data_IF_894402177205
#
_entry.id   IF_894402177205
#
_cell.length_a   1.000
_cell.length_b   1.000
_cell.length_c   1.000
_cell.angle_alpha   90.00
_cell.angle_beta   90.00
_cell.angle_gamma   90.00
#
_symmetry.space_group_name_H-M   'P 1'
#
loop_
_entity.id
_entity.type
_entity.pdbx_description
1 polymer ?
#
# COMPACT_ATOMS: atom_id res chain seq x y z
N UNK A 1 -37.34 -7.62 3.87
CA UNK A 1 -35.85 -8.13 4.41
C UNK A 1 -34.90 -8.29 3.28
N UNK A 2 -33.99 -7.51 3.22
CA UNK A 2 -33.45 -8.14 2.00
C UNK A 2 -31.89 -8.74 2.44
N UNK A 3 -31.92 -10.02 2.28
CA UNK A 3 -30.99 -10.97 2.63
C UNK A 3 -30.13 -10.31 1.46
N UNK A 4 -29.25 -9.48 2.41
CA UNK A 4 -27.71 -9.22 1.77
C UNK A 4 -26.56 -10.55 1.29
N UNK A 5 -26.72 -11.21 0.59
CA UNK A 5 -25.36 -12.13 0.31
C UNK A 5 -24.30 -11.46 0.62
N UNK A 6 -24.10 -11.29 1.88
CA UNK A 6 -22.56 -11.26 1.77
C UNK A 6 -21.34 -12.13 1.55
N UNK A 7 -20.77 -11.54 0.59
CA UNK A 7 -19.42 -11.58 -0.05
C UNK A 7 -18.21 -11.68 0.70
N UNK A 8 -17.52 -12.39 1.20
CA UNK A 8 -16.33 -12.12 1.74
C UNK A 8 -15.19 -12.73 0.91
N UNK A 9 -14.23 -11.63 0.39
CA UNK A 9 -13.31 -11.94 0.02
C UNK A 9 -12.06 -11.76 0.21
N UNK A 10 -11.26 -12.74 1.04
CA UNK A 10 -9.46 -12.42 1.65
C UNK A 10 -8.39 -12.97 1.03
N UNK A 11 -7.53 -11.87 0.26
CA UNK A 11 -6.43 -12.10 -0.09
C UNK A 11 -5.56 -12.65 1.33
N UNK A 12 -4.71 -13.75 0.78
CA UNK A 12 -3.75 -14.26 1.77
C UNK A 12 -2.48 -14.79 1.31
N UNK A 13 -1.55 -14.43 1.96
CA UNK A 13 -0.60 -14.88 1.72
C UNK A 13 0.29 -16.07 2.62
N UNK A 14 0.00 -17.31 2.46
CA UNK A 14 0.52 -18.73 3.15
C UNK A 14 2.29 -18.44 3.61
N UNK A 15 2.41 -18.17 4.36
CA UNK A 15 3.91 -18.66 5.12
C UNK A 15 4.41 -19.91 5.80
N UNK A 16 3.23 -20.72 5.19
CA UNK A 16 3.44 -22.22 5.80
C UNK A 16 2.64 -23.01 4.40
N UNK A 17 2.46 -24.37 4.51
CA UNK A 17 2.07 -25.20 4.08
C UNK A 17 0.34 -25.52 4.86
N UNK A 18 0.46 -24.70 5.48
CA UNK A 18 -1.35 -24.57 6.21
C UNK A 18 -1.73 -23.32 6.77
N UNK A 19 -2.91 -23.28 6.18
CA UNK A 19 -3.90 -21.37 6.86
C UNK A 19 -4.97 -22.15 7.45
N UNK A 20 -5.51 -21.65 8.62
CA UNK A 20 -6.56 -21.34 9.28
C UNK A 20 -7.36 -20.32 8.91
N UNK A 21 -8.71 -20.18 7.88
CA UNK A 21 -9.72 -19.30 8.10
C UNK A 21 -10.46 -19.15 9.00
N UNK A 22 -11.00 -18.18 9.64
CA UNK A 22 -11.95 -17.97 10.41
C UNK A 22 -12.99 -17.88 9.82
N UNK A 23 -14.07 -18.31 9.88
CA UNK A 23 -15.33 -18.40 8.89
C UNK A 23 -16.18 -16.86 10.06
N UNK A 24 -17.01 -16.52 10.00
CA UNK A 24 -17.79 -15.17 10.51
C UNK A 24 -18.84 -16.38 11.08
N UNK A 25 -19.66 -15.84 11.83
CA UNK A 25 -20.77 -16.60 12.84
C UNK A 25 -21.69 -17.05 11.49
N UNK A 26 -22.29 -16.25 10.76
CA UNK A 26 -23.10 -16.47 9.98
C UNK A 26 -23.40 -17.55 9.02
N UNK A 27 -21.80 -18.24 8.62
CA UNK A 27 -21.79 -19.04 7.98
C UNK A 27 -21.12 -20.65 8.64
N UNK A 28 -21.99 -20.79 9.81
CA UNK A 28 -21.74 -21.71 10.80
C UNK A 28 -22.88 -22.68 10.24
N UNK A 29 -22.65 -24.05 10.29
CA UNK A 29 -23.79 -24.45 9.49
C UNK A 29 -23.88 -25.01 7.85
N UNK A 30 -23.68 -23.76 7.43
CA UNK A 30 -24.09 -23.95 6.37
C UNK A 30 -22.87 -24.97 4.99
N UNK A 31 -22.96 -25.00 4.12
CA UNK A 31 -21.84 -25.58 2.93
C UNK A 31 -20.99 -24.31 2.58
N UNK A 32 -19.76 -24.04 2.44
CA UNK A 32 -19.07 -23.56 1.93
C UNK A 32 -18.12 -23.78 1.02
N UNK A 33 -17.84 -23.47 -0.33
CA UNK A 33 -16.89 -23.73 -0.90
C UNK A 33 -15.59 -22.67 -1.42
N UNK A 34 -14.52 -23.42 -1.22
CA UNK A 34 -13.45 -22.58 -1.08
C UNK A 34 -12.22 -22.54 -1.97
N UNK A 35 -12.48 -21.61 -3.13
CA UNK A 35 -11.33 -21.60 -4.36
C UNK A 35 -10.18 -21.16 -4.18
N UNK A 36 -9.02 -21.46 -4.55
CA UNK A 36 -7.78 -20.66 -4.06
C UNK A 36 -7.00 -21.01 -5.76
N UNK A 37 -6.40 -19.79 -6.17
CA UNK A 37 -5.45 -19.56 -7.42
C UNK A 37 -4.57 -18.76 -7.07
N UNK A 38 -2.82 -18.85 -7.90
CA UNK A 38 -1.94 -17.74 -7.79
C UNK A 38 -2.72 -16.58 -8.11
N UNK A 39 -2.22 -15.08 -7.60
CA UNK A 39 -2.84 -14.17 -7.58
C UNK A 39 -1.75 -13.36 -8.21
N UNK A 40 -0.85 -13.53 -9.28
CA UNK A 40 0.02 -12.19 -10.09
C UNK A 40 -0.10 -11.14 -9.31
N UNK A 41 1.11 -10.64 -8.61
CA UNK A 41 0.63 -9.62 -8.09
C UNK A 41 0.52 -8.09 -8.85
N UNK A 42 -0.89 -7.49 -8.49
CA UNK A 42 -0.56 -5.99 -8.54
C UNK A 42 0.10 -5.84 -7.27
N UNK A 43 0.68 -5.39 -7.05
CA UNK A 43 1.56 -4.99 -6.28
C UNK A 43 0.64 -3.75 -4.86
N UNK A 44 0.42 -4.74 -4.44
CA UNK A 44 -0.77 -3.83 -3.00
C UNK A 44 0.46 -3.30 -1.59
N UNK A 45 0.55 -2.24 -1.68
CA UNK A 45 1.31 -1.29 -0.85
C UNK A 45 1.43 -1.91 0.60
N UNK A 46 1.74 -3.55 0.77
CA UNK A 46 1.92 -4.37 2.00
C UNK A 46 3.22 -3.92 2.82
N UNK A 47 3.26 -2.63 3.18
CA UNK A 47 4.20 -2.01 3.69
C UNK A 47 5.59 -2.85 4.09
N UNK A 48 6.31 -2.88 2.55
CA UNK A 48 7.38 -3.26 2.05
C UNK A 48 8.54 -2.01 3.04
N UNK A 49 8.79 -2.31 4.41
CA UNK A 49 10.14 -2.49 4.85
C UNK A 49 10.38 -0.83 5.23
N UNK A 50 10.78 -0.40 5.85
CA UNK A 50 11.38 1.16 5.74
C UNK A 50 12.73 1.14 5.29
N UNK A 51 13.73 0.16 5.15
CA UNK A 51 15.24 -0.60 4.71
C UNK A 51 14.62 -0.39 3.13
N UNK A 52 13.73 -1.00 2.28
CA UNK A 52 13.48 -0.15 0.88
C UNK A 52 13.17 1.11 0.93
N UNK A 53 12.72 1.79 1.69
CA UNK A 53 11.93 3.22 1.05
C UNK A 53 13.54 3.68 1.69
N UNK A 54 14.30 3.64 2.43
CA UNK A 54 15.48 4.05 2.83
C UNK A 54 16.56 3.99 1.66
N UNK A 55 16.61 2.95 0.98
CA UNK A 55 17.67 2.91 -0.58
C UNK A 55 16.80 3.21 -1.71
N UNK A 56 15.55 3.02 -1.81
CA UNK A 56 14.87 4.19 -2.89
C UNK A 56 15.30 5.99 -2.88
N UNK A 57 15.43 6.07 -1.64
CA UNK A 57 15.36 7.86 -1.18
C UNK A 57 17.08 7.80 -1.68
N UNK A 58 17.97 6.63 -1.08
CA UNK A 58 19.48 7.01 -1.40
C UNK A 58 19.97 7.05 -3.22
N UNK A 59 19.03 5.80 -3.65
CA UNK A 59 19.13 6.12 -5.38
C UNK A 59 18.69 7.16 -5.84
N UNK A 60 17.52 7.79 -5.46
CA UNK A 60 17.39 8.85 -5.70
C UNK A 60 18.24 10.17 -5.54
N UNK A 61 18.53 10.07 -4.79
CA UNK A 61 19.57 11.46 -4.38
C UNK A 61 21.03 11.09 -4.98
N UNK A 62 21.40 9.69 -5.40
CA UNK A 62 22.44 9.30 -6.16
C UNK A 62 22.37 9.48 -7.73
N UNK A 63 21.55 9.49 -8.35
CA UNK A 63 20.67 9.45 -9.49
C UNK A 63 20.93 11.56 -9.77
N UNK A 64 20.10 12.11 -8.63
CA UNK A 64 20.15 13.48 -8.87
C UNK A 64 21.19 14.43 -8.69
N UNK A 65 21.97 14.03 -7.77
CA UNK A 65 23.46 14.36 -7.16
C UNK A 65 23.70 15.69 -8.09
N UNK A 66 24.18 15.08 -9.31
CA UNK A 66 24.64 16.72 -10.22
C UNK A 66 23.82 17.64 -10.69
N UNK A 67 22.60 17.29 -10.78
CA UNK A 67 21.42 18.31 -10.66
C UNK A 67 21.18 19.22 -9.45
N UNK A 68 21.87 19.19 -8.43
CA UNK A 68 20.97 19.86 -7.41
C UNK A 68 21.78 21.34 -7.23
N UNK A 69 20.80 22.31 -7.52
CA UNK A 69 20.96 23.84 -6.97
C UNK A 69 21.42 23.71 -5.62
N UNK A 70 22.49 25.12 -5.52
CA UNK A 70 22.75 25.09 -4.02
C UNK A 70 21.50 26.23 -4.03
N UNK A 71 20.50 26.19 -2.74
CA UNK A 71 19.88 26.96 -2.18
C UNK A 71 19.84 26.62 -0.66
N UNK A 72 20.69 27.11 -0.38
CA UNK A 72 21.93 27.34 1.16
C UNK A 72 21.17 28.25 1.90
N UNK A 73 21.10 29.31 0.98
CA UNK A 73 20.34 30.86 1.10
C UNK A 73 19.04 31.51 0.53
N UNK A 74 18.16 30.47 -0.03
CA UNK A 74 17.01 30.66 -0.35
C UNK A 74 15.99 30.41 0.39
N UNK A 75 15.02 30.88 0.98
CA UNK A 75 13.85 30.36 1.75
C UNK A 75 12.66 30.68 1.00
N UNK A 76 12.15 29.61 0.49
CA UNK A 76 10.49 29.55 0.07
C UNK A 76 9.62 30.15 1.04
N UNK A 77 8.85 30.95 0.68
CA UNK A 77 8.11 31.96 1.31
C UNK A 77 6.70 31.42 0.61
N UNK A 78 5.96 30.84 1.00
CA UNK A 78 4.43 30.64 0.60
C UNK A 78 3.52 31.48 0.72
N UNK A 79 3.32 32.36 1.66
CA UNK A 79 2.53 33.98 1.63
C UNK A 79 3.23 34.95 0.47
N UNK A 80 4.46 34.93 0.27
CA UNK A 80 4.94 35.75 -0.53
C UNK A 80 4.55 35.44 -2.52
N UNK A 81 4.34 33.61 -2.38
CA UNK A 81 4.24 32.81 -3.81
C UNK A 81 2.49 33.32 -3.96
N UNK A 82 1.53 33.05 -3.03
CA UNK A 82 0.38 32.70 -3.28
C UNK A 82 -0.62 34.13 -2.82
N UNK A 83 0.17 35.65 -3.61
CA UNK A 83 -0.15 36.53 -3.33
C UNK A 83 -0.60 36.86 -4.57
N UNK A 84 -1.67 36.73 -5.46
CA UNK A 84 -1.81 36.96 -6.75
C UNK A 84 -2.79 38.29 -7.23
N UNK A 85 -2.49 39.08 -5.93
CA UNK A 85 -3.79 40.40 -6.03
C UNK A 85 -2.49 41.54 -6.71
N UNK A 86 -2.30 41.60 -8.07
CA UNK A 86 -2.41 42.65 -8.86
C UNK A 86 -3.03 42.48 -9.83
#
# INVERSE_FOLDING_TARGET
MHLAMELIREIIVPTGNSYTLNLPDEMIGKQVEVIAFEIENCVQDVDIESKEREQKIEQIREIYKDSLVDLSNFKFDRDEANNYDE
#
